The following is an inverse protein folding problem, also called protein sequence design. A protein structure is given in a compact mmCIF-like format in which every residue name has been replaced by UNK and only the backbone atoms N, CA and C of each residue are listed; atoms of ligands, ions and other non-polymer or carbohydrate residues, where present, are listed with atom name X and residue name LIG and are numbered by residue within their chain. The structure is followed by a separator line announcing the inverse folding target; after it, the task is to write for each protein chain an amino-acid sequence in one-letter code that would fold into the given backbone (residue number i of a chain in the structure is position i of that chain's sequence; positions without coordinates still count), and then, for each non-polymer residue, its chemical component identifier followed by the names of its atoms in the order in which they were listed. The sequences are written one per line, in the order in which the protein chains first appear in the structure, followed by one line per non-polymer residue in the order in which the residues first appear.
data_IF_025196957593
#
_entry.id   IF_025196957593
#
_cell.length_a   1.000
_cell.length_b   1.000
_cell.length_c   1.000
_cell.angle_alpha   90.00
_cell.angle_beta   90.00
_cell.angle_gamma   90.00
#
_symmetry.space_group_name_H-M   'P 1'
#
loop_
_entity.id
_entity.type
_entity.pdbx_description
1 polymer ?
#
# COMPACT_ATOMS: atom_id res chain seq x y z
N UNK A 1 -0.61 -0.19 16.64
CA UNK A 1 0.29 -0.14 15.99
C UNK A 1 1.71 -1.25 15.67
N UNK A 2 2.37 -0.90 15.20
CA UNK A 2 3.40 -1.55 14.84
C UNK A 2 4.72 -0.86 15.80
N UNK A 3 5.10 -1.59 16.94
CA UNK A 3 6.53 -1.40 17.24
C UNK A 3 7.92 -2.04 16.77
N UNK A 4 8.44 -1.78 16.15
CA UNK A 4 9.45 -2.63 15.79
C UNK A 4 10.48 -3.12 16.56
N UNK A 5 10.15 -4.61 16.12
CA UNK A 5 11.31 -5.49 16.96
C UNK A 5 10.72 -5.91 18.47
N UNK A 6 9.27 -5.53 18.85
CA UNK A 6 8.38 -5.69 20.07
C UNK A 6 7.47 -6.81 19.89
N UNK A 7 8.33 -8.10 20.06
CA UNK A 7 6.81 -9.17 20.10
C UNK A 7 5.73 -8.71 20.71
N UNK A 8 5.39 -8.03 21.77
CA UNK A 8 3.93 -7.59 22.01
C UNK A 8 3.11 -6.90 20.91
N UNK A 9 4.14 -6.79 19.85
CA UNK A 9 3.04 -5.64 18.66
C UNK A 9 3.16 -5.99 17.38
N UNK A 10 3.54 -7.46 18.04
CA UNK A 10 3.01 -8.33 16.15
C UNK A 10 1.66 -8.70 16.21
N UNK A 11 0.31 -8.12 16.76
CA UNK A 11 -0.91 -7.92 16.11
C UNK A 11 -1.03 -6.77 15.68
N UNK A 12 -0.01 -6.14 15.57
CA UNK A 12 0.03 -4.51 14.88
C UNK A 12 0.09 -4.97 13.84
N UNK A 13 0.90 -5.84 13.40
CA UNK A 13 0.89 -6.15 11.82
C UNK A 13 -0.53 -6.42 11.16
N UNK A 14 -1.43 -6.68 11.56
CA UNK A 14 -2.75 -6.86 11.17
C UNK A 14 -3.53 -5.39 11.63
N UNK A 15 -3.60 -5.15 12.99
CA UNK A 15 -4.56 -3.79 13.30
C UNK A 15 -4.24 -2.27 12.96
N UNK A 16 -2.57 -2.52 12.57
CA UNK A 16 -2.23 -1.08 12.19
C UNK A 16 -3.15 -0.20 11.41
N UNK A 17 -3.41 -0.91 10.20
CA UNK A 17 -4.23 -0.05 9.30
C UNK A 17 -5.85 0.46 9.51
N UNK A 18 -6.07 0.02 10.90
CA UNK A 18 -7.55 0.44 11.57
C UNK A 18 -7.60 1.45 12.69
N UNK A 19 -5.93 1.86 13.10
CA UNK A 19 -5.32 2.97 13.48
C UNK A 19 -5.21 3.26 13.47
N UNK A 20 -5.63 4.81 13.50
CA UNK A 20 -5.09 6.60 12.76
C UNK A 20 -4.77 7.70 13.87
N UNK A 21 -3.87 7.92 14.11
CA UNK A 21 -3.37 9.06 15.33
C UNK A 21 -4.46 10.39 15.47
N UNK A 22 -5.33 10.47 14.47
CA UNK A 22 -6.55 11.50 14.24
C UNK A 22 -7.32 11.59 12.75
N UNK A 23 -8.02 12.50 13.00
CA UNK A 23 -9.62 12.60 12.00
C UNK A 23 -9.00 12.75 10.90
N UNK A 24 -7.76 13.77 10.88
CA UNK A 24 -7.16 14.03 9.56
C UNK A 24 -6.38 12.92 8.79
N UNK A 25 -5.71 12.50 9.70
CA UNK A 25 -5.20 11.48 9.13
C UNK A 25 -5.79 9.88 9.03
N UNK A 26 -7.06 9.73 9.49
CA UNK A 26 -7.99 8.79 8.80
C UNK A 26 -8.94 9.46 7.71
N UNK A 27 -9.04 10.82 7.39
CA UNK A 27 -9.82 11.19 6.27
C UNK A 27 -8.85 11.36 5.23
N UNK A 28 -7.44 11.55 5.52
CA UNK A 28 -6.82 11.40 4.06
C UNK A 28 -6.50 9.89 3.51
N UNK A 29 -6.38 8.86 4.65
CA UNK A 29 -6.25 7.73 4.32
C UNK A 29 -7.26 7.34 3.33
N UNK A 30 -8.37 7.19 3.89
CA UNK A 30 -9.97 7.16 3.97
C UNK A 30 -10.19 7.56 2.49
N UNK A 31 -9.69 8.88 2.37
CA UNK A 31 -9.98 9.16 0.77
C UNK A 31 -9.43 8.51 -0.50
N UNK A 32 -8.11 8.08 -0.33
CA UNK A 32 -6.84 7.51 -1.36
C UNK A 32 -7.11 5.78 -1.57
N UNK A 33 -7.73 5.46 -0.14
CA UNK A 33 -8.09 4.12 -0.17
C UNK A 33 -9.15 3.73 -0.78
N UNK A 34 -10.50 4.55 -0.99
CA UNK A 34 -11.59 4.28 -1.21
C UNK A 34 -11.45 4.32 -2.64
N UNK A 35 -10.48 5.07 -3.55
CA UNK A 35 -10.60 5.20 -4.61
C UNK A 35 -9.43 3.94 -5.73
N UNK A 36 -7.93 3.83 -4.38
CA UNK A 36 -7.68 2.83 -5.36
C UNK A 36 -7.84 1.30 -5.14
N UNK A 37 -8.78 1.00 -3.46
CA UNK A 37 -9.59 0.00 -3.44
C UNK A 37 -10.53 -0.09 -4.75
N UNK A 38 -11.09 0.64 -5.25
CA UNK A 38 -12.43 0.28 -6.00
C UNK A 38 -11.37 0.28 -7.66
N UNK A 39 -10.30 1.03 -7.91
CA UNK A 39 -9.40 0.60 -9.16
C UNK A 39 -8.74 -0.87 -9.14
N UNK A 40 -7.92 -1.26 -7.69
CA UNK A 40 -7.96 -2.91 -7.76
C UNK A 40 -8.95 -3.17 -8.02
N UNK A 41 -10.16 -3.37 -7.50
CA UNK A 41 -11.32 -4.44 -7.48
C UNK A 41 -12.23 -3.95 -8.65
N UNK A 42 -11.83 -3.17 -9.79
CA UNK A 42 -12.00 -3.25 -11.09
C UNK A 42 -11.83 -4.68 -12.26
N UNK A 43 -10.37 -5.34 -11.68
CA UNK A 43 -10.04 -6.58 -12.64
C UNK A 43 -10.77 -7.58 -11.57
N UNK A 44 -10.40 -7.60 -10.30
CA UNK A 44 -10.93 -9.12 -9.88
C UNK A 44 -10.77 -8.68 -7.91
N UNK A 45 -12.31 -8.73 -7.38
CA UNK A 45 -12.67 -8.25 -6.11
C UNK A 45 -11.67 -9.90 -4.94
N UNK A 46 -11.36 -11.11 -5.67
CA UNK A 46 -10.77 -12.03 -4.79
C UNK A 46 -9.13 -11.57 -5.48
N UNK A 47 -8.74 -10.56 -6.67
CA UNK A 47 -7.23 -10.65 -6.34
C UNK A 47 -6.43 -9.42 -5.76
N UNK A 48 -7.83 -8.62 -5.52
CA UNK A 48 -7.88 -7.45 -4.25
C UNK A 48 -7.63 -7.40 -2.89
N UNK A 49 -8.66 -8.82 -2.73
CA UNK A 49 -8.26 -9.31 -1.07
C UNK A 49 -6.90 -9.75 -1.11
N UNK A 50 -6.51 -10.61 -2.05
CA UNK A 50 -5.01 -11.38 -2.33
C UNK A 50 -4.12 -10.36 -1.69
N UNK A 51 -4.36 -9.56 -2.77
CA UNK A 51 -2.98 -8.42 -2.74
C UNK A 51 -2.84 -7.67 -1.27
N UNK A 52 -4.27 -6.99 -0.80
CA UNK A 52 -4.33 -6.25 0.46
C UNK A 52 -3.62 -7.25 1.65
N UNK A 53 -4.27 -8.65 1.78
CA UNK A 53 -3.83 -9.20 2.84
C UNK A 53 -2.12 -9.25 2.56
N UNK A 54 -1.64 -9.30 0.84
CA UNK A 54 0.06 -9.50 0.99
C UNK A 54 0.32 -8.42 1.54
N UNK A 55 0.32 -7.52 1.13
CA UNK A 55 0.58 -5.90 1.22
C UNK A 55 0.11 -5.30 2.85
N UNK A 56 -0.28 -5.71 3.55
CA UNK A 56 -1.00 -5.45 5.21
C UNK A 56 0.16 -5.88 5.87
N UNK A 57 0.20 -7.67 5.48
CA UNK A 57 0.96 -8.57 6.67
C UNK A 57 2.31 -8.30 5.90
N UNK A 58 2.84 -8.06 4.87
CA UNK A 58 4.11 -8.05 4.04
C UNK A 58 4.92 -6.47 4.56
N UNK A 59 4.08 -5.71 4.59
CA UNK A 59 4.86 -4.40 4.94
C UNK A 59 4.59 -3.98 6.34
N UNK A 60 3.84 -4.99 7.43
CA UNK A 60 3.68 -4.63 8.29
C UNK A 60 4.90 -5.10 9.11
N UNK A 61 5.23 -6.74 8.46
CA UNK A 61 6.74 -7.50 8.80
C UNK A 61 7.61 -6.80 8.76
N UNK A 62 7.68 -5.97 7.26
CA UNK A 62 8.98 -5.26 7.11
C UNK A 62 8.76 -3.97 8.07
N UNK A 63 7.60 -3.46 8.43
CA UNK A 63 8.29 -2.25 9.34
C UNK A 63 8.18 -2.36 11.15
N UNK A 64 8.14 -3.63 11.13
CA UNK A 64 8.66 -4.54 12.35
C UNK A 64 9.92 -4.88 12.56
N UNK A 65 10.87 -5.63 11.31
CA UNK A 65 11.77 -5.93 11.08
C UNK A 65 13.04 -4.42 10.87
N UNK A 66 12.83 -3.55 10.17
CA UNK A 66 13.44 -2.91 9.84
C UNK A 66 13.29 -1.28 10.54
N UNK A 67 11.77 -1.24 10.13
CA UNK A 67 11.78 0.47 10.56
C UNK A 67 12.69 1.04 12.03
N UNK A 68 12.88 2.54 12.08
CA UNK A 68 13.28 2.91 13.28
C UNK A 68 12.27 3.24 14.48
N UNK A 69 12.79 2.89 15.38
CA UNK A 69 11.93 3.00 16.86
C UNK A 69 10.86 4.11 16.70
N UNK A 70 9.32 3.58 17.55
CA UNK A 70 8.46 4.77 16.61
C UNK A 70 6.84 3.94 16.94
N UNK A 71 5.92 4.44 16.98
CA UNK A 71 4.38 3.92 16.24
C UNK A 71 4.16 3.74 15.17
N UNK A 72 4.42 2.90 14.60
CA UNK A 72 3.82 2.78 13.10
C UNK A 72 2.34 2.40 13.15
N UNK A 73 1.49 3.44 12.87
CA UNK A 73 0.11 3.60 12.62
C UNK A 73 -0.69 4.22 11.21
N UNK A 74 -2.05 3.42 11.03
CA UNK A 74 -2.26 3.77 9.62
C UNK A 74 -2.41 2.68 8.62
N UNK A 75 -3.68 3.54 7.65
CA UNK A 75 -3.51 2.56 6.54
C UNK A 75 -3.26 2.65 5.87
N UNK A 76 -1.81 3.77 5.59
CA UNK A 76 -1.17 4.17 4.99
C UNK A 76 -0.11 3.26 4.50
N UNK A 77 0.62 2.48 4.65
CA UNK A 77 0.81 1.41 4.03
C UNK A 77 0.48 0.53 2.91
N UNK A 78 -1.21 0.00 3.72
CA UNK A 78 -1.89 -0.48 2.67
C UNK A 78 -2.05 0.43 1.43
N UNK A 79 -2.26 0.78 1.31
CA UNK A 79 -2.34 2.58 0.55
C UNK A 79 -1.66 2.88 -0.46
N UNK A 80 -0.31 2.73 0.09
CA UNK A 80 0.84 2.83 -0.76
C UNK A 80 1.38 1.59 -1.68
N UNK A 81 0.35 0.15 -0.98
CA UNK A 81 1.09 -0.99 -1.67
C UNK A 81 0.05 -0.98 -2.67
N UNK A 82 -1.47 -0.62 -2.39
CA UNK A 82 -2.44 -0.33 -3.79
C UNK A 82 -2.01 0.47 -4.71
N UNK A 83 -1.04 1.65 -4.50
CA UNK A 83 -0.67 2.31 -5.09
C UNK A 83 0.28 1.95 -5.83
N UNK A 84 1.21 1.68 -5.35
CA UNK A 84 2.53 0.72 -5.90
C UNK A 84 2.32 -0.55 -7.23
N UNK A 85 0.96 -1.39 -6.82
CA UNK A 85 0.33 -2.11 -7.00
C UNK A 85 -0.52 -2.01 -8.70
N UNK A 86 -1.19 -1.16 -8.86
CA UNK A 86 -1.90 -0.50 -9.69
C UNK A 86 -0.84 0.07 -10.83
N UNK A 87 0.14 0.87 -10.36
CA UNK A 87 1.47 1.40 -11.57
C UNK A 87 2.54 0.31 -11.67
N UNK A 88 2.52 -0.64 -10.98
CA UNK A 88 3.58 -1.72 -12.07
C UNK A 88 2.84 -2.73 -12.38
N UNK A 89 1.47 -3.72 -11.94
CA UNK A 89 0.70 -4.21 -12.54
C UNK A 89 0.33 -3.39 -14.30
N UNK A 90 0.51 -1.94 -14.79
CA UNK A 90 0.71 -1.26 -16.15
C UNK A 90 2.15 -1.94 -16.69
N UNK A 91 3.27 -1.76 -16.02
CA UNK A 91 4.15 -2.18 -16.67
C UNK A 91 4.33 -3.51 -16.45
N UNK A 92 3.80 -4.56 -16.11
CA UNK A 92 3.66 -6.07 -16.64
C UNK A 92 2.78 -6.78 -17.38
N UNK A 93 1.32 -6.22 -17.14
CA UNK A 93 0.34 -6.68 -17.60
C UNK A 93 0.20 -5.95 -19.22
N UNK A 94 0.63 -4.76 -19.04
CA UNK A 94 0.66 -4.34 -20.68
C UNK A 94 -0.61 -3.80 -21.33
N UNK A 95 -2.20 -4.53 -20.36
CA UNK A 95 -3.13 -4.13 -20.90
C UNK A 95 -3.64 -2.29 -20.93
N UNK A 96 -4.36 -2.40 -21.93
CA UNK A 96 -5.21 -1.35 -22.17
C UNK A 96 -5.61 -0.90 -20.87
N UNK A 97 -6.36 -1.51 -20.14
CA UNK A 97 -7.30 -1.39 -18.83
C UNK A 97 -6.00 -0.81 -17.98
N UNK A 98 -5.24 -2.06 -17.68
CA UNK A 98 -4.28 -1.25 -17.07
C UNK A 98 -3.26 -0.21 -16.82
N UNK A 99 -3.13 0.48 -18.40
CA UNK A 99 -2.62 1.49 -18.47
C UNK A 99 -3.56 2.92 -18.57
N UNK A 100 -4.65 2.66 -18.71
CA UNK A 100 -5.25 3.72 -18.20
C UNK A 100 -5.47 3.80 -16.50
N UNK A 101 -5.52 3.03 -15.61
CA UNK A 101 -5.85 2.96 -14.30
C UNK A 101 -4.36 3.44 -14.03
N UNK A 102 -3.33 3.09 -14.40
CA UNK A 102 -2.04 3.88 -13.70
C UNK A 102 -2.27 5.41 -14.23
N UNK A 103 -2.05 5.63 -15.29
CA UNK A 103 -2.49 6.99 -15.80
C UNK A 103 -3.30 7.68 -14.95
N UNK A 104 -4.64 7.11 -14.27
CA UNK A 104 -5.20 8.26 -13.55
C UNK A 104 -4.83 7.75 -12.25
N UNK A 105 -4.38 7.01 -11.81
CA UNK A 105 -3.13 6.85 -10.46
C UNK A 105 -2.18 7.74 -10.03
N UNK A 106 -1.51 8.15 -11.71
CA UNK A 106 -0.65 9.03 -11.79
C UNK A 106 -0.84 10.42 -11.96
N UNK A 107 -2.10 10.53 -11.92
CA UNK A 107 -2.60 12.61 -12.18
C UNK A 107 -3.37 12.30 -11.00
N UNK A 108 -3.91 11.94 -10.04
CA UNK A 108 -4.73 12.42 -9.30
C UNK A 108 -2.95 12.02 -8.01
N UNK A 109 -2.30 10.94 -7.85
CA UNK A 109 -1.59 10.35 -7.11
C UNK A 109 0.06 10.76 -7.35
N UNK A 110 0.57 11.21 -7.83
CA UNK A 110 1.98 11.39 -8.97
C UNK A 110 2.57 11.96 -7.83
N UNK A 111 1.84 12.87 -7.06
CA UNK A 111 2.58 13.42 -6.04
C UNK A 111 2.95 12.74 -4.92
N UNK A 112 2.28 11.77 -4.60
CA UNK A 112 2.99 10.83 -3.37
C UNK A 112 3.93 9.74 -3.47
N UNK A 113 5.07 10.31 -4.30
CA UNK A 113 6.07 9.69 -4.29
C UNK A 113 6.43 10.97 -3.43
N UNK A 114 6.68 12.14 -3.07
CA UNK A 114 6.85 12.50 -1.43
C UNK A 114 6.73 11.87 -0.74
N UNK A 115 5.61 11.55 -0.44
CA UNK A 115 5.61 10.52 0.57
C UNK A 115 6.23 9.15 1.12
N UNK A 116 7.16 8.93 0.01
CA UNK A 116 8.11 7.84 0.24
C UNK A 116 9.65 8.48 0.94
N UNK A 117 9.71 9.92 0.86
CA UNK A 117 11.03 10.79 1.40
C UNK A 117 11.00 10.71 3.00
N UNK A 118 11.86 10.55 3.83
CA UNK A 118 11.73 10.76 5.00
C UNK A 118 11.29 11.90 5.67
N UNK A 119 10.46 11.73 6.37
CA UNK A 119 9.77 13.52 6.89
C UNK A 119 9.26 13.04 8.52
N UNK A 120 9.53 14.20 9.11
CA UNK A 120 8.85 14.19 10.43
C UNK A 120 7.13 14.05 10.75
N UNK A 121 7.29 13.05 11.87
CA UNK A 121 5.86 12.42 12.20
C UNK A 121 4.92 11.82 11.04
N UNK A 122 5.69 11.24 9.68
CA UNK A 122 5.60 10.52 8.67
C UNK A 122 6.15 8.68 8.64
N UNK A 123 5.85 8.05 8.96
CA UNK A 123 5.65 6.40 9.00
C UNK A 123 6.43 6.28 7.08
N UNK A 124 7.27 6.99 6.73
CA UNK A 124 8.00 6.99 5.47
C UNK A 124 8.31 5.69 5.18
N UNK A 125 8.95 4.87 6.43
CA UNK A 125 9.44 3.48 5.90
C UNK A 125 7.69 2.68 5.62
N UNK A 126 6.65 2.84 6.56
CA UNK A 126 5.38 2.00 5.99
C UNK A 126 5.30 2.38 4.54
N UNK A 127 5.22 3.39 3.86
CA UNK A 127 4.91 3.65 2.93
C UNK A 127 5.60 2.75 2.05
N UNK A 128 7.13 2.93 2.16
CA UNK A 128 8.18 2.30 1.11
C UNK A 128 7.92 0.98 1.42
N UNK A 129 7.75 0.25 2.28
CA UNK A 129 7.53 -1.21 2.84
C UNK A 129 6.22 -1.63 2.11
N UNK A 130 5.06 -0.53 2.12
CA UNK A 130 3.46 -0.82 1.24
C UNK A 130 3.73 -0.88 -0.35
N UNK A 131 4.69 0.33 -0.84
CA UNK A 131 5.05 0.13 -1.94
C UNK A 131 5.73 -1.00 -2.33
N UNK A 132 6.91 -1.33 -1.99
CA UNK A 132 7.32 -2.49 -2.54
C UNK A 132 6.48 -4.06 -2.21
N UNK A 133 5.78 -3.84 -1.17
CA UNK A 133 5.38 -5.16 -1.21
C UNK A 133 3.94 -5.22 -2.71
N UNK A 134 3.74 -3.89 -2.94
CA UNK A 134 2.45 -3.79 -3.99
C UNK A 134 3.19 -3.93 -5.24
N UNK A 135 3.94 -3.65 -5.36
CA UNK A 135 5.17 -3.68 -6.61
C UNK A 135 5.29 -5.75 -6.71
N UNK A 136 5.78 -6.02 -5.49
CA UNK A 136 6.33 -7.47 -5.25
C UNK A 136 5.19 -8.01 -6.13
N UNK A 137 3.77 -8.01 -5.54
CA UNK A 137 2.67 -9.08 -5.62
C UNK A 137 2.37 -8.38 -7.22
N UNK A 138 2.40 -7.81 -7.90
CA UNK A 138 2.07 -7.11 -9.41
C UNK A 138 3.54 -8.48 -9.69
N UNK A 139 4.59 -8.32 -9.47
CA UNK A 139 5.36 -8.81 -10.17
C UNK A 139 5.23 -10.74 -10.20
N UNK A 140 4.78 -11.15 -8.96
CA UNK A 140 4.76 -12.42 -8.80
C UNK A 140 3.54 -12.76 -9.40
N UNK A 141 2.12 -12.07 -9.14
CA UNK A 141 0.75 -12.63 -9.74
C UNK A 141 0.47 -12.01 -10.86
N UNK A 142 1.21 -11.30 -11.97
CA UNK A 142 0.73 -10.43 -12.52
C UNK A 142 0.09 -11.59 -14.27
N UNK A 143 -1.21 -11.01 -14.44
CA UNK A 143 -1.53 -12.12 -15.85
C UNK A 143 -1.24 -11.30 -16.94
N UNK A 144 -0.40 -12.07 -17.68
CA UNK A 144 0.01 -11.62 -19.10
C UNK A 144 -1.08 -11.53 -20.12
N UNK A 145 -1.51 -10.56 -20.75
CA UNK A 145 -2.94 -10.51 -21.25
C UNK A 145 -3.07 -11.63 -22.01
N UNK A 146 -4.19 -12.31 -21.81
CA UNK A 146 -4.14 -13.41 -23.27
C UNK A 146 -4.95 -12.87 -24.46
N UNK A 147 -3.99 -11.86 -25.08
CA UNK A 147 -4.26 -11.57 -26.27
C UNK A 147 -5.48 -12.93 -26.47
#
# INVERSE_FOLDING_TARGET
GVLPRQVASLPGILFAPWLHAGWWHLLGNLSGLLLLAWLAMLDSPRRFIAASLFIILGSGLLVWLLARPGVHLGASGWLFGLWGLLLARAWFERSLASLLIAALVLLYYGGWWFGLLPQRGVSFEYHLAGAFCGVLYAALFHTRGRS
#
